data_IF_866493596240
#
_entry.id   IF_866493596240
#
_cell.length_a   1.000
_cell.length_b   1.000
_cell.length_c   1.000
_cell.angle_alpha   90.00
_cell.angle_beta   90.00
_cell.angle_gamma   90.00
#
_symmetry.space_group_name_H-M   'P 1'
#
loop_
_entity.id
_entity.type
_entity.pdbx_description
1 polymer ?
#
# COMPACT_ATOMS: atom_id res chain seq x y z
N UNK A 1 -7.39 18.53 -9.82
CA UNK A 1 -6.46 18.48 -11.22
C UNK A 1 -7.02 16.68 -11.68
N UNK A 2 -7.73 16.81 -12.76
CA UNK A 2 -7.45 15.52 -13.06
C UNK A 2 -6.03 14.95 -13.63
N UNK A 3 -6.03 13.49 -13.54
CA UNK A 3 -4.41 12.91 -14.22
C UNK A 3 -4.84 12.19 -14.45
N UNK A 4 -4.23 11.33 -15.60
CA UNK A 4 -4.57 10.01 -16.28
C UNK A 4 -3.28 9.35 -16.83
N UNK A 5 -3.00 8.09 -17.05
CA UNK A 5 -2.03 7.64 -17.68
C UNK A 5 -2.63 6.36 -18.00
N UNK A 6 -2.62 6.05 -19.28
CA UNK A 6 -3.18 5.04 -20.13
C UNK A 6 -2.52 3.36 -19.88
N UNK A 7 -1.29 3.18 -19.54
CA UNK A 7 -0.54 2.05 -19.35
C UNK A 7 0.65 2.32 -18.37
N UNK A 8 0.58 2.18 -17.17
CA UNK A 8 1.36 2.15 -16.34
C UNK A 8 0.59 2.71 -15.01
N UNK A 9 1.25 2.74 -13.87
CA UNK A 9 0.96 3.26 -12.61
C UNK A 9 0.83 4.61 -12.45
N UNK A 10 0.53 5.42 -10.72
CA UNK A 10 0.57 6.63 -10.88
C UNK A 10 0.17 7.68 -11.68
N UNK A 11 -0.91 8.11 -11.92
CA UNK A 11 -1.46 8.47 -12.72
C UNK A 11 -0.66 10.34 -12.71
N UNK A 12 -0.86 11.02 -11.62
CA UNK A 12 0.14 11.66 -11.28
C UNK A 12 2.00 11.79 -11.60
N UNK A 13 1.92 10.60 -10.56
CA UNK A 13 3.21 10.16 -10.06
C UNK A 13 3.66 8.98 -10.20
N UNK A 14 5.06 8.38 -10.49
CA UNK A 14 4.96 7.44 -10.64
C UNK A 14 6.78 7.51 -10.86
N UNK A 15 7.05 7.15 -9.16
CA UNK A 15 8.37 6.89 -8.52
C UNK A 15 9.07 5.51 -8.51
N UNK A 16 10.23 5.30 -8.54
CA UNK A 16 10.73 4.46 -8.60
C UNK A 16 12.14 4.53 -8.13
N UNK A 17 12.91 4.01 -7.05
CA UNK A 17 13.90 3.73 -5.93
C UNK A 17 14.59 2.41 -6.31
N UNK A 18 15.67 2.66 -6.60
CA UNK A 18 16.69 1.45 -6.57
C UNK A 18 17.34 0.82 -5.77
N UNK A 19 17.40 -0.43 -5.13
CA UNK A 19 18.96 -0.28 -4.17
C UNK A 19 20.26 0.70 -4.19
N UNK A 20 20.58 0.84 -3.12
CA UNK A 20 21.57 1.96 -2.95
C UNK A 20 21.63 3.09 -3.70
N UNK A 21 20.39 4.00 -4.19
CA UNK A 21 20.31 5.19 -4.38
C UNK A 21 19.92 5.63 -3.17
N UNK A 22 20.78 7.65 -3.38
CA UNK A 22 20.93 8.33 -2.17
C UNK A 22 19.34 9.24 -2.38
N UNK A 23 18.34 8.94 -3.55
CA UNK A 23 17.21 9.55 -3.65
C UNK A 23 15.82 9.42 -3.06
N UNK A 24 15.35 10.85 -2.64
CA UNK A 24 14.34 10.87 -2.14
C UNK A 24 13.07 11.51 -3.06
N UNK A 25 11.75 10.85 -2.31
CA UNK A 25 10.90 11.25 -3.48
C UNK A 25 9.66 12.19 -2.45
N UNK A 26 9.71 13.87 -2.42
CA UNK A 26 8.76 14.36 -1.45
C UNK A 26 8.39 15.28 -2.25
N UNK A 27 6.74 15.70 -1.53
CA UNK A 27 5.97 16.26 -2.14
C UNK A 27 6.25 17.75 -0.81
N UNK A 28 6.75 18.63 -1.33
CA UNK A 28 7.08 19.71 -0.19
C UNK A 28 6.37 21.13 -0.84
N UNK A 29 6.38 22.03 0.34
CA UNK A 29 5.41 23.35 0.27
C UNK A 29 4.01 23.77 0.58
N UNK A 30 3.42 23.93 -0.59
CA UNK A 30 1.32 23.77 0.35
C UNK A 30 0.78 22.35 0.16
N UNK A 31 -0.23 22.02 0.40
CA UNK A 31 -0.71 20.68 0.04
C UNK A 31 -1.13 20.79 -1.43
N UNK A 32 -0.67 19.57 -1.92
CA UNK A 32 -0.64 19.01 -3.10
C UNK A 32 -2.15 17.96 -3.00
N UNK A 33 -3.53 18.35 -3.55
CA UNK A 33 -4.64 17.44 -3.64
C UNK A 33 -5.24 17.37 -4.74
N UNK A 34 -4.43 15.61 -4.74
CA UNK A 34 -4.91 14.43 -5.95
C UNK A 34 -6.59 13.89 -6.00
N UNK A 35 -7.30 14.32 -7.47
CA UNK A 35 -8.44 14.04 -7.47
C UNK A 35 -8.69 13.48 -8.75
N UNK A 36 -9.91 12.53 -8.87
CA UNK A 36 -10.55 12.47 -10.42
C UNK A 36 -8.95 11.63 -11.37
N UNK A 37 -7.72 11.04 -10.30
CA UNK A 37 -6.61 10.79 -10.88
C UNK A 37 -6.47 8.99 -11.57
N UNK A 38 -6.98 8.29 -12.89
CA UNK A 38 -6.88 7.15 -13.47
C UNK A 38 -6.05 6.89 -14.12
N UNK A 39 -5.45 5.39 -13.61
CA UNK A 39 -5.12 4.42 -14.39
C UNK A 39 -5.62 3.52 -14.86
N UNK A 40 -5.43 2.42 -15.70
CA UNK A 40 -6.45 1.07 -16.29
C UNK A 40 -6.91 0.67 -14.31
N UNK A 41 -8.27 0.38 -14.84
CA UNK A 41 -8.32 -0.46 -13.34
C UNK A 41 -8.53 -1.83 -13.32
N UNK A 42 -7.77 -2.49 -14.38
CA UNK A 42 -7.65 -3.98 -14.76
C UNK A 42 -6.24 -4.42 -14.02
N UNK A 43 -5.28 -3.14 -14.43
CA UNK A 43 -4.04 -3.53 -14.22
C UNK A 43 -2.80 -2.37 -13.43
N UNK A 44 -3.88 -1.28 -13.72
CA UNK A 44 -2.83 -0.22 -13.03
C UNK A 44 -3.02 -0.17 -11.40
N UNK A 45 -1.89 0.73 -11.30
CA UNK A 45 -1.92 0.58 -9.50
C UNK A 45 -1.53 1.94 -9.35
N UNK A 46 -1.99 2.64 -8.01
CA UNK A 46 -1.85 3.80 -7.78
C UNK A 46 -2.06 4.69 -8.57
N UNK A 47 -3.72 5.32 -8.33
CA UNK A 47 -4.79 5.89 -9.25
C UNK A 47 -3.64 7.56 -9.49
N UNK A 48 -3.38 7.69 -8.40
CA UNK A 48 -2.53 9.27 -8.30
C UNK A 48 -1.22 9.24 -8.38
N UNK A 49 -0.86 8.31 -6.95
CA UNK A 49 0.82 8.16 -6.68
C UNK A 49 1.01 6.45 -6.68
N UNK A 50 2.33 5.88 -7.36
CA UNK A 50 2.61 5.30 -7.49
C UNK A 50 4.32 4.74 -6.42
N UNK A 51 4.65 4.06 -6.21
CA UNK A 51 5.56 3.80 -5.57
C UNK A 51 6.73 2.97 -5.49
N UNK A 52 7.62 2.70 -6.21
CA UNK A 52 8.36 1.23 -5.95
C UNK A 52 9.69 1.70 -5.72
N UNK A 53 9.74 1.35 -4.35
CA UNK A 53 10.43 0.99 -2.69
C UNK A 53 11.56 -0.15 -3.28
N UNK A 54 13.05 0.10 -3.71
CA UNK A 54 13.65 -1.48 -4.06
C UNK A 54 14.09 -1.59 -1.79
N UNK A 55 14.65 -2.60 -1.59
CA UNK A 55 15.76 -3.11 -0.38
C UNK A 55 16.26 -1.93 0.06
N UNK A 56 16.62 -1.36 1.01
CA UNK A 56 17.07 -0.32 1.82
C UNK A 56 16.63 1.44 1.01
N UNK A 57 15.50 1.68 0.77
CA UNK A 57 14.92 2.81 0.09
C UNK A 57 13.53 2.69 1.10
N UNK A 58 12.99 1.89 2.04
CA UNK A 58 11.40 2.05 2.02
C UNK A 58 10.82 3.62 2.91
N UNK A 59 12.43 4.28 3.19
CA UNK A 59 11.75 5.51 4.38
C UNK A 59 12.56 6.46 3.29
N UNK A 60 13.19 6.60 1.98
CA UNK A 60 13.54 7.55 1.12
C UNK A 60 11.90 8.03 0.44
N UNK A 61 11.17 8.76 1.45
CA UNK A 61 9.75 9.26 0.40
C UNK A 61 9.22 9.88 1.88
N UNK A 62 8.95 11.14 1.24
CA UNK A 62 8.17 12.07 2.33
C UNK A 62 6.65 12.42 1.56
N UNK A 63 5.31 12.04 1.74
CA UNK A 63 4.12 12.74 1.19
C UNK A 63 3.07 12.96 2.02
N UNK A 64 3.87 14.13 3.15
CA UNK A 64 3.20 14.68 3.91
C UNK A 64 2.01 15.91 3.85
N UNK A 65 2.73 16.47 2.80
CA UNK A 65 1.71 17.67 1.96
C UNK A 65 1.29 16.88 0.75
N UNK A 66 0.80 15.62 0.81
CA UNK A 66 -0.28 14.92 -0.15
C UNK A 66 -1.29 15.01 0.81
N UNK A 67 -2.73 15.77 0.07
CA UNK A 67 -4.21 15.07 0.16
C UNK A 67 -5.01 14.13 -0.68
N UNK A 68 -5.77 12.87 -0.44
CA UNK A 68 -6.25 12.14 -1.37
C UNK A 68 -7.98 12.87 -1.60
N UNK A 69 -8.59 13.31 -2.67
CA UNK A 69 -10.02 13.50 -2.87
C UNK A 69 -10.61 12.07 -3.57
N UNK A 70 -11.94 12.22 -3.59
CA UNK A 70 -12.37 11.47 -4.17
C UNK A 70 -12.21 11.51 -6.27
N UNK A 71 -13.01 10.53 -6.59
CA UNK A 71 -12.58 10.19 -8.24
C UNK A 71 -11.15 9.69 -8.89
N UNK A 72 -10.30 9.29 -7.96
CA UNK A 72 -8.75 8.50 -8.40
C UNK A 72 -9.40 6.70 -8.41
N UNK A 73 -8.61 6.12 -9.24
CA UNK A 73 -8.94 5.17 -10.09
C UNK A 73 -7.62 4.37 -10.37
N UNK A 74 -7.94 2.89 -9.58
CA UNK A 74 -7.08 2.00 -9.98
C UNK A 74 -7.64 0.60 -9.86
N UNK A 75 -6.86 -0.53 -9.93
CA UNK A 75 -7.19 -1.74 -10.25
C UNK A 75 -6.99 -2.14 -8.08
N UNK A 76 -5.71 -1.46 -8.02
CA UNK A 76 -5.26 -1.30 -6.39
C UNK A 76 -4.87 -0.25 -5.83
N UNK A 77 -4.85 0.68 -4.98
CA UNK A 77 -4.43 1.51 -4.04
C UNK A 77 -4.90 3.00 -5.02
N UNK A 78 -6.32 3.23 -5.37
CA UNK A 78 -6.94 4.44 -6.01
C UNK A 78 -6.51 5.96 -6.02
N UNK A 79 -5.66 5.90 -4.87
CA UNK A 79 -5.06 7.07 -4.72
C UNK A 79 -3.77 6.86 -4.42
N UNK A 80 -3.09 6.31 -3.86
CA UNK A 80 -1.77 5.75 -3.30
C UNK A 80 -1.06 4.18 -3.46
N UNK A 81 -0.30 3.82 -4.41
CA UNK A 81 0.22 2.40 -4.24
C UNK A 81 1.72 2.27 -3.98
N UNK A 82 1.94 1.48 -2.53
CA UNK A 82 3.45 1.31 -2.26
C UNK A 82 4.11 -0.25 -2.82
N UNK A 83 4.90 -0.34 -3.76
CA UNK A 83 4.71 -1.54 -3.59
C UNK A 83 6.39 -1.25 -3.37
N UNK A 84 6.55 -2.37 -2.38
CA UNK A 84 8.02 -1.94 -1.15
C UNK A 84 8.63 -3.37 -1.47
N UNK A 85 9.82 -3.61 -0.34
CA UNK A 85 10.38 -4.66 -0.72
C UNK A 85 10.21 -5.29 0.95
N UNK A 86 10.07 -3.91 1.93
CA UNK A 86 9.43 -4.29 3.21
C UNK A 86 8.82 -3.13 3.46
N UNK A 87 7.25 -3.72 3.31
CA UNK A 87 6.02 -2.78 3.50
C UNK A 87 5.97 -2.16 4.76
N UNK A 88 6.64 -2.89 5.80
CA UNK A 88 5.99 -2.34 7.19
C UNK A 88 7.30 -1.92 7.51
N UNK A 89 8.19 -1.50 6.97
CA UNK A 89 9.55 -0.78 7.25
C UNK A 89 8.96 0.84 6.66
N UNK A 90 8.11 0.72 4.88
CA UNK A 90 7.65 1.46 4.33
C UNK A 90 6.95 2.66 5.07
N UNK A 91 5.93 1.87 5.59
CA UNK A 91 4.72 2.91 6.18
C UNK A 91 4.89 2.77 7.33
N UNK A 92 6.22 2.46 7.98
CA UNK A 92 6.36 3.00 9.26
C UNK A 92 5.57 2.47 10.68
N UNK A 93 5.24 1.35 10.93
CA UNK A 93 4.56 0.36 11.66
C UNK A 93 4.35 1.28 13.14
N UNK A 94 3.12 2.18 13.33
CA UNK A 94 3.40 2.56 15.22
C UNK A 94 3.33 4.08 14.74
N UNK A 95 3.62 4.83 13.58
CA UNK A 95 2.98 5.97 13.25
C UNK A 95 1.44 5.96 13.14
N UNK A 96 0.93 6.49 14.66
CA UNK A 96 -0.86 7.07 14.60
C UNK A 96 -0.94 7.93 13.30
N UNK A 97 -0.39 9.25 13.40
CA UNK A 97 -0.55 9.88 12.26
C UNK A 97 -0.36 10.05 11.02
N UNK A 98 0.40 8.92 10.77
CA UNK A 98 0.67 8.51 9.06
C UNK A 98 1.04 9.86 8.24
N UNK A 99 1.87 10.29 8.75
CA UNK A 99 1.96 11.56 8.19
C UNK A 99 2.34 11.57 7.05
N UNK A 100 3.51 11.16 6.80
CA UNK A 100 4.35 10.77 5.26
C UNK A 100 3.59 10.03 4.06
N UNK A 101 2.23 9.99 4.83
CA UNK A 101 1.19 9.20 3.44
C UNK A 101 0.64 10.06 2.91
N UNK A 102 0.53 11.07 3.78
CA UNK A 102 -0.52 12.16 3.04
C UNK A 102 -2.19 12.08 2.72
N UNK A 103 -2.76 11.62 4.13
CA UNK A 103 -4.20 11.12 4.03
C UNK A 103 -4.87 11.53 5.04
N UNK A 104 -6.21 11.46 4.92
CA UNK A 104 -7.25 12.04 5.86
C UNK A 104 -6.60 10.12 6.84
N UNK A 105 -7.23 11.15 8.76
CA UNK A 105 -6.90 9.90 9.51
C UNK A 105 -7.99 9.94 10.32
N UNK A 106 -8.86 8.83 9.77
CA UNK A 106 -9.24 7.69 9.62
C UNK A 106 -9.03 7.97 7.99
N UNK A 107 -8.37 6.89 7.18
CA UNK A 107 -8.65 6.70 5.67
C UNK A 107 -10.28 5.80 6.10
N UNK A 108 -11.00 5.77 5.36
CA UNK A 108 -12.67 5.56 5.23
C UNK A 108 -12.35 4.23 4.10
N UNK A 109 -11.89 4.46 3.02
CA UNK A 109 -11.82 3.49 2.25
C UNK A 109 -10.49 2.83 1.88
N UNK A 110 -10.21 1.71 2.09
CA UNK A 110 -9.18 0.91 2.69
C UNK A 110 -8.85 0.41 0.98
N UNK A 111 -9.88 0.58 -0.50
CA UNK A 111 -8.70 0.40 -1.36
C UNK A 111 -7.99 1.81 -2.00
N UNK A 112 -8.28 2.61 -1.32
CA UNK A 112 -7.57 4.10 -1.42
C UNK A 112 -6.09 3.58 -1.28
N UNK A 113 -5.52 3.16 -0.14
CA UNK A 113 -4.11 3.37 -0.13
C UNK A 113 -3.65 1.58 0.17
N UNK A 114 -2.97 1.23 -0.44
CA UNK A 114 -2.50 -0.09 -0.81
C UNK A 114 -1.02 -0.58 -1.43
N UNK A 115 -0.51 -1.56 -0.67
CA UNK A 115 1.13 -1.94 -0.99
C UNK A 115 0.81 -3.23 -1.22
N UNK A 116 2.37 -3.60 -1.74
CA UNK A 116 2.63 -4.98 -1.82
C UNK A 116 4.07 -5.00 -0.95
N UNK A 117 3.79 -6.13 -0.36
CA UNK A 117 5.20 -6.74 0.38
C UNK A 117 5.96 -7.58 -0.30
N UNK A 118 7.35 -6.98 -1.07
CA UNK A 118 7.61 -8.18 -1.96
C UNK A 118 8.70 -9.11 -0.63
N UNK A 119 8.61 -8.92 -0.37
CA UNK A 119 9.22 -10.56 1.42
C UNK A 119 8.34 -11.36 0.89
N UNK A 120 7.28 -10.91 1.21
CA UNK A 120 6.29 -11.87 1.11
C UNK A 120 5.51 -12.54 -0.03
N UNK A 121 5.43 -11.68 -1.11
CA UNK A 121 4.83 -11.51 -2.24
C UNK A 121 3.96 -10.37 -2.87
N UNK A 122 3.13 -10.66 -3.69
CA UNK A 122 2.36 -9.99 -4.51
C UNK A 122 0.72 -9.65 -4.03
N UNK A 123 0.90 -9.86 -3.01
CA UNK A 123 -0.78 -9.68 -2.86
C UNK A 123 -0.63 -8.33 -1.99
N UNK A 124 -1.83 -7.21 -2.41
CA UNK A 124 -2.16 -5.99 -2.54
C UNK A 124 -3.03 -6.09 -0.69
N UNK A 125 -2.33 -4.91 -0.09
CA UNK A 125 -2.35 -5.13 1.24
C UNK A 125 -3.00 -3.56 1.40
N UNK A 126 -4.06 -3.38 1.97
CA UNK A 126 -4.82 -2.03 2.65
C UNK A 126 -3.54 -1.40 3.76
N UNK A 127 -2.96 -0.59 3.41
CA UNK A 127 -1.49 -0.06 4.14
C UNK A 127 -2.48 -0.04 5.42
N UNK A 128 -4.51 0.46 6.01
CA UNK A 128 -4.35 0.24 7.31
C UNK A 128 -3.89 -0.80 8.02
N UNK A 129 -4.00 -1.90 7.40
CA UNK A 129 -3.81 -3.62 8.25
C UNK A 129 -1.90 -3.38 8.76
N UNK A 130 -1.62 -2.56 7.99
CA UNK A 130 -0.22 -2.71 8.19
C UNK A 130 0.23 -1.50 9.18
N UNK A 131 0.02 -0.41 9.56
CA UNK A 131 0.12 0.82 9.93
C UNK A 131 -0.62 0.79 11.53
N UNK A 132 -1.68 -0.21 11.53
CA UNK A 132 -2.92 -0.33 13.29
C UNK A 132 -1.71 -1.60 13.41
N UNK A 133 -1.23 -1.20 14.31
CA UNK A 133 -1.04 -2.51 15.44
C UNK A 133 -2.04 -3.62 15.66
N UNK A 134 -1.51 -4.84 14.77
CA UNK A 134 -2.56 -5.82 15.18
C UNK A 134 -2.09 -6.15 16.40
N UNK A 135 -3.42 -5.65 17.52
CA UNK A 135 -3.62 -6.83 18.33
C UNK A 135 -3.60 -8.08 17.93
N UNK A 136 -2.72 -8.86 18.52
CA UNK A 136 -1.66 -10.10 18.40
C UNK A 136 -3.19 -11.35 18.60
N UNK A 137 -4.60 -11.00 18.22
CA UNK A 137 -5.25 -11.99 18.10
C UNK A 137 -6.16 -11.45 17.28
N UNK A 138 -6.10 -10.55 16.06
CA UNK A 138 -7.12 -10.65 15.18
C UNK A 138 -6.52 -11.04 13.90
N UNK A 139 -6.30 -12.31 13.27
CA UNK A 139 -6.20 -12.76 12.05
C UNK A 139 -7.38 -13.04 11.33
N UNK A 140 -7.55 -11.78 9.78
CA UNK A 140 -8.21 -11.97 8.96
C UNK A 140 -7.83 -12.86 8.09
N UNK A 141 -7.75 -14.26 8.26
CA UNK A 141 -7.53 -15.17 6.70
C UNK A 141 -8.60 -15.19 6.02
N UNK A 142 -8.58 -14.95 5.25
CA UNK A 142 -9.40 -15.25 3.76
C UNK A 142 -8.68 -16.09 2.72
N UNK A 143 -8.80 -17.59 3.24
CA UNK A 143 -7.57 -18.15 1.95
C UNK A 143 -8.50 -19.14 1.62
N UNK A 144 -9.21 -19.06 0.56
CA UNK A 144 -10.40 -19.73 -0.45
C UNK A 144 -9.40 -21.35 -1.06
N UNK A 145 -8.36 -21.08 -1.13
CA UNK A 145 -7.73 -21.52 -1.60
C UNK A 145 -7.02 -22.90 -0.45
N UNK A 146 -7.21 -22.80 0.71
CA UNK A 146 -6.36 -23.39 1.82
C UNK A 146 -7.31 -24.78 2.08
N UNK A 147 -8.87 -24.22 1.63
CA UNK A 147 -9.45 -25.78 2.95
C UNK A 147 -10.17 -26.95 2.06
N UNK A 148 -9.53 -26.85 0.65
CA UNK A 148 -9.06 -28.55 0.76
C UNK A 148 -7.61 -29.33 0.71
N UNK A 149 -6.79 -28.76 1.62
CA UNK A 149 -5.80 -29.45 1.33
C UNK A 149 -5.47 -29.95 2.93
N UNK A 150 -6.26 -29.54 3.61
CA UNK A 150 -6.03 -29.65 5.43
C UNK A 150 -6.82 -30.79 5.79
N UNK A 151 -7.61 -31.36 5.21
CA UNK A 151 -8.41 -32.75 5.67
C UNK A 151 -7.95 -34.09 5.78
N UNK A 152 -6.68 -34.11 5.53
CA UNK A 152 -6.15 -35.56 5.47
C UNK A 152 -4.66 -35.75 6.25
N UNK A 153 -4.08 -35.17 6.77
CA UNK A 153 -3.22 -35.50 8.01
C UNK A 153 -3.92 -35.09 9.35
N UNK A 154 -4.57 -36.19 10.24
CA UNK A 154 -3.53 -36.79 11.59
C UNK A 154 -2.13 -35.74 12.23
N UNK A 155 -2.73 -35.79 13.77
CA UNK A 155 -3.10 -37.06 14.09
C UNK A 155 -3.51 -36.50 16.25
N UNK A 156 -4.49 -37.43 16.90
CA UNK A 156 -4.20 -37.83 18.36
C UNK A 156 -4.35 -36.97 19.46
N UNK A 157 -5.27 -36.81 19.86
CA UNK A 157 -5.80 -36.31 21.53
C UNK A 157 -4.91 -37.01 22.58
N UNK A 158 -4.34 -36.69 23.64
CA UNK A 158 -4.20 -37.12 24.94
C UNK A 158 -4.60 -36.54 25.90
N UNK A 159 -5.58 -37.31 26.54
CA UNK A 159 -6.38 -36.53 28.05
C UNK A 159 -5.58 -37.50 29.37
N UNK A 160 -5.49 -36.67 30.23
CA UNK A 160 -5.56 -37.45 31.63
C UNK A 160 -6.40 -36.13 32.26
#
# INVERSE_FOLDING_TARGET
>A
SSCSCANGNGAAIYASLSSGSSGSVSITGTISTFSSCTVSTTSGLGGAIYLDLASGTETQYDLTDASYLTGNNAQYGKSLFINAFDLSAAVQMNDAERIKLGALNPETDFYNLMGYDNAFGTLAIPLYYVYTAVKNDIYHVNNAAEMKKKRKLGLQVNTY
#
